data_IF_550111596701
#
_entry.id   IF_550111596701
#
_cell.length_a   1.000
_cell.length_b   1.000
_cell.length_c   1.000
_cell.angle_alpha   90.00
_cell.angle_beta   90.00
_cell.angle_gamma   90.00
#
_symmetry.space_group_name_H-M   'P 1'
#
loop_
_entity.id
_entity.type
_entity.pdbx_description
1 polymer ?
#
# COMPACT_ATOMS: atom_id res chain seq x y z
N UNK A 1 52.55 46.54 -31.00
CA UNK A 1 53.27 44.71 -31.40
C UNK A 1 52.26 43.69 -31.42
N UNK A 2 51.27 44.30 -32.00
CA UNK A 2 51.12 43.11 -33.20
C UNK A 2 50.92 41.73 -33.41
N UNK A 3 49.69 41.18 -33.67
CA UNK A 3 49.25 40.45 -34.47
C UNK A 3 48.96 39.34 -33.46
N UNK A 4 47.80 38.37 -33.52
CA UNK A 4 46.96 38.31 -34.68
C UNK A 4 45.90 37.32 -34.72
N UNK A 5 44.46 37.42 -35.12
CA UNK A 5 43.53 37.12 -35.53
C UNK A 5 43.49 35.84 -36.04
N UNK A 6 43.13 34.61 -35.40
CA UNK A 6 42.77 33.59 -36.65
C UNK A 6 41.06 33.12 -36.15
N UNK A 7 40.48 33.56 -36.98
CA UNK A 7 39.44 32.59 -37.21
C UNK A 7 39.26 31.57 -37.82
N UNK A 8 38.66 30.62 -37.27
CA UNK A 8 37.97 29.36 -37.80
C UNK A 8 36.84 29.04 -37.54
N UNK A 9 35.74 28.97 -39.18
CA UNK A 9 34.85 28.10 -38.93
C UNK A 9 35.19 26.51 -39.11
N UNK A 10 34.42 26.22 -38.44
CA UNK A 10 34.04 25.01 -38.54
C UNK A 10 32.29 24.37 -38.09
N UNK A 11 31.46 24.63 -38.66
CA UNK A 11 31.24 23.53 -39.83
C UNK A 11 29.59 23.41 -39.20
N UNK A 12 28.55 23.91 -39.42
CA UNK A 12 27.10 23.89 -39.11
C UNK A 12 26.72 22.40 -40.01
N UNK A 13 27.28 21.57 -39.76
CA UNK A 13 26.96 19.99 -40.53
C UNK A 13 26.73 19.12 -40.12
N UNK A 14 26.21 18.91 -38.30
CA UNK A 14 26.08 17.79 -37.72
C UNK A 14 24.96 18.21 -37.03
N UNK A 15 24.15 19.21 -37.21
CA UNK A 15 22.88 19.28 -36.00
C UNK A 15 21.54 18.71 -36.82
N UNK A 16 21.46 18.61 -38.06
CA UNK A 16 20.46 18.02 -39.08
C UNK A 16 20.34 16.77 -39.19
N UNK A 17 20.90 15.28 -38.49
CA UNK A 17 20.59 14.72 -38.60
C UNK A 17 20.13 13.83 -37.35
N UNK A 18 19.77 14.54 -36.47
CA UNK A 18 19.63 13.84 -34.99
C UNK A 18 17.69 13.74 -34.74
N UNK A 19 17.38 14.91 -35.57
CA UNK A 19 15.57 15.35 -35.50
C UNK A 19 15.15 13.89 -36.24
N UNK A 20 14.94 13.15 -37.09
CA UNK A 20 14.19 12.38 -37.80
C UNK A 20 13.79 11.01 -36.73
N UNK A 21 14.55 10.42 -35.66
CA UNK A 21 14.77 9.13 -35.49
C UNK A 21 13.39 8.93 -33.88
N UNK A 22 12.33 9.78 -33.94
CA UNK A 22 11.67 9.43 -32.67
C UNK A 22 10.31 10.05 -33.22
N UNK A 23 9.23 9.50 -34.18
CA UNK A 23 8.18 9.34 -34.43
C UNK A 23 8.00 8.14 -34.79
N UNK A 24 8.32 6.99 -34.11
CA UNK A 24 7.03 5.58 -33.83
C UNK A 24 6.87 5.49 -32.70
N UNK A 25 6.35 6.40 -32.00
CA UNK A 25 4.65 5.87 -30.87
C UNK A 25 3.56 5.27 -31.91
N UNK A 26 4.23 4.24 -31.81
CA UNK A 26 3.19 2.73 -32.21
C UNK A 26 2.78 2.69 -30.80
N UNK A 27 0.76 3.50 -31.24
CA UNK A 27 -0.43 3.92 -30.33
C UNK A 27 -0.72 2.42 -30.31
N UNK A 28 -0.56 1.61 -28.95
CA UNK A 28 -1.37 0.65 -28.93
C UNK A 28 -3.15 0.85 -28.54
N UNK A 29 -3.44 0.95 -29.59
CA UNK A 29 -4.95 0.83 -29.12
C UNK A 29 -5.37 -0.20 -29.15
N UNK A 30 -5.45 -0.47 -27.87
CA UNK A 30 -5.76 -1.64 -27.14
C UNK A 30 -7.56 -1.13 -27.23
N UNK A 31 -8.52 -1.47 -27.75
CA UNK A 31 -9.60 -1.13 -28.40
C UNK A 31 -10.39 -2.69 -27.65
N UNK A 32 -10.07 -2.87 -26.60
CA UNK A 32 -10.40 -4.13 -25.73
C UNK A 32 -11.51 -3.64 -24.90
N UNK A 33 -12.88 -3.63 -24.54
CA UNK A 33 -14.25 -3.95 -23.82
C UNK A 33 -13.58 -3.89 -22.16
N UNK A 34 -12.51 -4.71 -22.27
CA UNK A 34 -11.85 -5.33 -21.11
C UNK A 34 -11.74 -4.71 -20.37
N UNK A 35 -11.37 -3.16 -20.15
CA UNK A 35 -10.46 -1.87 -19.68
C UNK A 35 -11.27 -1.64 -18.36
N UNK A 36 -12.68 -2.19 -18.54
CA UNK A 36 -13.47 -1.39 -17.48
C UNK A 36 -13.92 -2.51 -16.38
N UNK A 37 -13.73 -4.16 -16.71
CA UNK A 37 -14.11 -4.66 -15.87
C UNK A 37 -12.38 -4.64 -15.28
N UNK A 38 -11.06 -4.87 -15.82
CA UNK A 38 -9.70 -4.31 -14.55
C UNK A 38 -9.57 -3.52 -13.56
N UNK A 39 -10.17 -1.96 -14.12
CA UNK A 39 -10.06 -1.30 -12.79
C UNK A 39 -10.98 -1.47 -11.59
N UNK A 40 -11.95 -2.44 -11.79
CA UNK A 40 -12.10 -3.01 -9.96
C UNK A 40 -10.99 -3.84 -9.69
N UNK A 41 -11.15 -4.64 -10.09
CA UNK A 41 -9.74 -5.59 -9.40
C UNK A 41 -8.78 -5.05 -9.50
N UNK A 42 -8.34 -3.74 -10.31
CA UNK A 42 -6.89 -2.96 -9.63
C UNK A 42 -7.11 -2.62 -8.80
N UNK A 43 -8.21 -1.89 -8.69
CA UNK A 43 -8.52 -1.41 -6.80
C UNK A 43 -8.75 -1.99 -5.93
N UNK A 44 -9.63 -3.47 -6.05
CA UNK A 44 -9.61 -4.32 -4.92
C UNK A 44 -8.09 -4.24 -4.64
N UNK A 45 -7.09 -4.56 -5.10
CA UNK A 45 -5.83 -5.43 -5.12
C UNK A 45 -4.79 -4.52 -4.64
N UNK A 46 -5.20 -2.92 -4.94
CA UNK A 46 -4.15 -1.97 -4.23
C UNK A 46 -4.67 -1.36 -2.98
N UNK A 47 -6.04 -1.88 -2.56
CA UNK A 47 -6.61 -1.37 -1.47
C UNK A 47 -6.19 -3.07 -0.07
N UNK A 48 -6.30 -4.27 -0.85
CA UNK A 48 -5.58 -5.61 0.20
C UNK A 48 -3.93 -4.76 0.40
N UNK A 49 -3.10 -4.33 -0.45
CA UNK A 49 -2.25 -4.07 -0.01
C UNK A 49 -1.69 -2.89 0.54
N UNK A 50 -2.82 -2.20 0.43
CA UNK A 50 -3.03 -1.06 1.66
C UNK A 50 -3.13 -1.72 3.37
N UNK A 51 -4.49 -2.84 3.49
CA UNK A 51 -5.16 -3.42 4.42
C UNK A 51 -3.11 -4.15 5.15
N UNK A 52 -2.49 -4.81 4.51
CA UNK A 52 -1.59 -5.44 5.05
C UNK A 52 -0.48 -4.05 4.82
N UNK A 53 -0.01 -3.04 4.64
CA UNK A 53 0.29 -1.90 5.07
C UNK A 53 -0.13 -2.00 6.27
N UNK A 54 -1.25 -1.18 6.21
CA UNK A 54 -1.71 -1.20 7.64
C UNK A 54 -1.59 -2.17 8.71
N UNK A 55 -1.86 -3.45 8.71
CA UNK A 55 -1.60 -4.58 9.92
C UNK A 55 -0.33 -4.52 10.17
N UNK A 56 0.98 -4.10 9.16
CA UNK A 56 2.80 -4.04 9.94
C UNK A 56 2.56 -2.50 10.63
N UNK A 57 1.83 -1.61 10.17
CA UNK A 57 2.09 -0.36 10.76
C UNK A 57 1.37 -0.58 12.36
N UNK A 58 0.28 -0.87 12.62
CA UNK A 58 -0.28 -1.37 13.73
C UNK A 58 0.73 -2.45 14.53
N UNK A 59 1.17 -3.56 14.11
CA UNK A 59 2.41 -4.21 14.60
C UNK A 59 3.76 -3.63 14.86
N UNK A 60 4.15 -2.54 14.32
CA UNK A 60 5.02 -1.36 14.82
C UNK A 60 4.94 -0.76 16.24
N UNK A 61 3.24 -0.27 15.91
CA UNK A 61 2.36 0.55 16.96
C UNK A 61 2.87 -0.27 18.39
N UNK A 62 2.27 -1.50 18.13
CA UNK A 62 2.25 -2.37 19.52
C UNK A 62 3.01 -2.67 19.76
N UNK A 63 4.26 -2.81 19.43
CA UNK A 63 5.73 -2.99 19.38
C UNK A 63 6.25 -1.87 20.47
N UNK A 64 6.02 -0.44 19.86
CA UNK A 64 6.50 0.41 20.80
C UNK A 64 5.92 0.73 21.82
N UNK A 65 4.30 0.12 21.68
CA UNK A 65 3.68 0.12 22.95
C UNK A 65 3.87 -0.56 24.13
N UNK A 66 4.03 -1.71 23.75
CA UNK A 66 5.18 -2.42 24.67
C UNK A 66 6.46 -2.71 25.30
N UNK A 67 7.31 -2.11 24.51
CA UNK A 67 8.59 -1.18 24.90
C UNK A 67 8.52 -0.18 26.01
N UNK A 68 7.30 0.95 25.85
CA UNK A 68 7.21 1.65 26.88
C UNK A 68 6.36 1.77 28.08
N UNK A 69 5.25 0.36 27.84
CA UNK A 69 4.46 0.63 28.69
C UNK A 69 4.57 -0.90 29.46
N UNK A 70 4.96 -1.87 28.87
CA UNK A 70 5.01 -3.48 29.12
C UNK A 70 3.96 -3.88 28.99
N UNK A 71 3.12 -3.53 27.93
CA UNK A 71 1.85 -3.66 27.66
C UNK A 71 1.32 -4.06 26.16
N UNK A 72 0.48 -4.76 25.17
CA UNK A 72 0.12 -4.20 24.04
C UNK A 72 -1.30 -3.16 24.33
N UNK A 73 -1.83 -3.13 23.19
CA UNK A 73 -2.94 -2.02 23.47
C UNK A 73 -3.93 -1.74 22.43
N UNK A 74 -5.28 -1.43 22.93
CA UNK A 74 -6.46 -1.29 21.31
C UNK A 74 -6.12 0.22 20.87
N UNK A 75 -6.83 0.42 19.57
CA UNK A 75 -6.67 1.50 18.46
C UNK A 75 -6.24 2.69 19.58
N UNK A 76 -7.34 3.23 19.76
CA UNK A 76 -7.54 4.12 20.74
C UNK A 76 -6.95 4.61 21.93
N UNK A 77 -5.49 3.75 22.52
CA UNK A 77 -4.88 3.80 23.35
C UNK A 77 -3.24 3.92 22.71
N UNK A 78 -3.45 3.41 20.91
CA UNK A 78 -2.30 3.70 20.20
C UNK A 78 -2.27 4.93 19.89
N UNK A 79 -3.54 5.60 19.19
CA UNK A 79 -3.65 6.87 18.87
C UNK A 79 -3.13 8.18 19.77
N UNK A 80 -3.82 7.86 20.97
CA UNK A 80 -3.25 8.61 22.26
C UNK A 80 -1.59 8.63 22.61
N UNK A 81 -0.97 7.39 22.21
CA UNK A 81 0.13 7.47 22.48
C UNK A 81 1.11 7.94 21.24
N UNK A 82 0.79 8.64 20.23
CA UNK A 82 1.07 9.41 18.75
C UNK A 82 1.61 8.12 18.03
N UNK A 83 1.46 7.06 18.86
CA UNK A 83 2.10 5.53 17.38
C UNK A 83 1.65 5.55 16.37
N UNK A 84 -0.11 5.92 16.25
CA UNK A 84 -1.25 5.53 15.23
C UNK A 84 -1.40 6.66 15.38
N UNK A 85 -1.84 7.23 13.88
CA UNK A 85 -2.68 8.69 13.27
C UNK A 85 -4.13 8.56 14.00
N UNK A 86 -4.69 9.41 13.71
CA UNK A 86 -6.33 9.52 14.07
C UNK A 86 -7.22 9.00 13.11
N UNK A 87 -6.63 8.50 12.03
CA UNK A 87 -7.61 7.30 11.18
C UNK A 87 -8.12 5.94 11.72
N UNK A 88 -6.98 5.69 12.78
CA UNK A 88 -7.02 4.27 13.67
C UNK A 88 -8.17 4.44 14.83
N UNK A 89 -8.51 5.85 15.04
CA UNK A 89 -9.44 5.71 16.12
C UNK A 89 -10.30 5.64 16.10
N UNK A 90 -11.08 5.02 17.01
CA UNK A 90 -12.71 3.35 17.32
C UNK A 90 -12.18 2.68 17.69
N UNK A 91 -13.42 2.20 17.90
CA UNK A 91 -13.34 0.17 18.23
C UNK A 91 -12.87 -0.22 17.01
N UNK A 92 -13.60 -0.50 16.21
CA UNK A 92 -13.40 -1.05 14.72
C UNK A 92 -12.93 -0.08 13.46
N UNK A 93 -11.96 0.72 13.16
CA UNK A 93 -11.64 1.71 12.14
C UNK A 93 -12.10 0.99 10.56
N UNK A 94 -12.30 1.43 9.98
CA UNK A 94 -12.76 1.33 8.51
C UNK A 94 -12.19 2.48 7.87
N UNK A 95 -10.41 1.54 6.83
CA UNK A 95 -9.92 2.23 6.01
C UNK A 95 -9.47 1.61 5.00
N UNK A 96 -10.18 1.90 3.68
CA UNK A 96 -9.96 2.20 2.49
C UNK A 96 -10.74 0.71 2.34
N UNK A 97 -12.09 0.41 2.76
CA UNK A 97 -13.06 -0.60 2.51
C UNK A 97 -12.97 -2.33 3.49
N UNK A 98 -11.48 -1.85 4.29
CA UNK A 98 -11.16 -2.63 5.14
C UNK A 98 -11.54 -2.58 6.93
N UNK A 99 -12.30 -3.28 7.37
CA UNK A 99 -12.65 -2.87 8.87
C UNK A 99 -11.29 -3.83 9.55
N UNK A 100 -10.47 -2.68 10.11
CA UNK A 100 -9.70 -3.57 11.61
C UNK A 100 -10.41 -3.45 12.66
N UNK A 101 -10.14 -4.90 13.28
CA UNK A 101 -10.53 -5.25 14.87
C UNK A 101 -9.11 -5.65 15.53
N UNK A 102 -8.78 -4.97 16.75
CA UNK A 102 -7.31 -5.35 17.35
C UNK A 102 -8.16 -6.40 18.79
N UNK A 103 -7.75 -7.29 19.25
CA UNK A 103 -7.60 -7.93 20.52
C UNK A 103 -6.23 -7.84 21.46
N UNK A 104 -5.82 -6.83 22.62
CA UNK A 104 -4.44 -6.84 22.77
C UNK A 104 -4.90 -6.70 24.10
N UNK A 105 -3.55 -7.65 25.33
CA UNK A 105 -3.90 -7.75 26.40
C UNK A 105 -2.10 -7.05 27.11
N UNK A 106 -1.76 -7.74 28.35
CA UNK A 106 -0.47 -7.37 28.39
C UNK A 106 0.66 -7.92 27.34
N UNK A 107 0.18 -9.30 27.40
CA UNK A 107 1.10 -9.76 26.95
C UNK A 107 1.18 -10.64 25.28
N UNK A 108 -0.66 -10.35 24.59
CA UNK A 108 -0.75 -11.03 23.25
C UNK A 108 -1.40 -9.70 22.80
N UNK A 109 -1.32 -9.58 21.58
CA UNK A 109 -2.48 -9.05 21.02
C UNK A 109 -2.67 -9.76 19.62
N UNK A 110 -3.69 -9.49 18.95
CA UNK A 110 -4.34 -10.26 17.63
C UNK A 110 -5.12 -9.03 16.63
N UNK A 111 -4.74 -8.78 15.28
CA UNK A 111 -5.69 -8.64 14.66
C UNK A 111 -5.77 -8.60 13.20
N UNK A 112 -7.38 -8.55 12.82
CA UNK A 112 -7.72 -8.97 11.60
C UNK A 112 -7.83 -7.92 11.08
N UNK A 113 -7.73 -7.46 9.72
CA UNK A 113 -8.75 -6.71 8.58
C UNK A 113 -9.46 -7.51 7.95
N UNK A 114 -10.56 -7.18 7.84
CA UNK A 114 -11.47 -8.04 7.50
C UNK A 114 -12.01 -6.70 6.20
N UNK A 115 -12.84 -7.44 4.46
CA UNK A 115 -12.92 -6.44 3.96
C UNK A 115 -14.49 -6.37 4.61
N UNK A 116 -14.87 -4.83 3.88
CA UNK A 116 -16.52 -4.31 4.04
C UNK A 116 -16.95 -4.72 3.01
N UNK A 117 -17.78 -5.78 2.87
CA UNK A 117 -18.40 -5.71 1.46
C UNK A 117 -19.72 -4.88 1.79
N UNK A 118 -20.05 -3.62 1.43
CA UNK A 118 -21.01 -2.91 1.37
C UNK A 118 -21.55 -3.37 -0.23
N UNK A 119 -23.16 -2.86 -0.56
CA UNK A 119 -23.48 -3.15 -2.09
C UNK A 119 -23.67 -1.79 -2.20
N UNK A 120 -22.61 -0.59 -1.69
CA UNK A 120 -22.30 0.52 -2.38
C UNK A 120 -20.64 0.50 -2.85
N UNK A 121 -19.77 -0.56 -2.56
CA UNK A 121 -18.40 -0.36 -2.89
C UNK A 121 -18.12 -2.26 -2.63
N UNK A 122 -18.38 -2.70 -4.05
CA UNK A 122 -18.24 -3.98 -4.46
C UNK A 122 -17.00 -4.19 -5.06
N UNK A 123 -15.52 -3.14 -4.77
CA UNK A 123 -14.30 -2.90 -5.22
C UNK A 123 -13.57 -3.35 -4.34
N UNK A 124 -13.60 -3.70 -3.08
CA UNK A 124 -12.87 -4.15 -1.74
C UNK A 124 -12.18 -5.21 -2.36
N UNK A 125 -10.93 -5.60 -2.11
CA UNK A 125 -10.40 -7.16 -2.13
C UNK A 125 -11.37 -7.97 -1.29
N UNK A 126 -11.51 -9.41 -1.50
CA UNK A 126 -12.02 -10.12 -1.01
C UNK A 126 -11.04 -10.97 -0.10
N UNK A 127 -10.23 -11.01 0.36
CA UNK A 127 -9.36 -11.56 0.83
C UNK A 127 -9.09 -10.97 2.71
N UNK A 128 -9.53 -11.65 3.25
CA UNK A 128 -8.98 -11.53 5.15
C UNK A 128 -7.81 -11.64 5.63
N UNK A 129 -6.62 -10.86 5.88
CA UNK A 129 -5.77 -10.79 6.45
C UNK A 129 -5.74 -11.14 8.51
N UNK A 130 -4.52 -11.41 8.89
CA UNK A 130 -4.40 -11.80 10.28
C UNK A 130 -3.12 -11.02 10.79
N UNK A 131 -3.24 -10.96 11.82
CA UNK A 131 -1.55 -10.40 12.23
C UNK A 131 -1.42 -10.65 13.81
N UNK A 132 -0.81 -11.04 14.20
CA UNK A 132 -0.37 -11.66 15.98
C UNK A 132 1.15 -11.24 16.56
N UNK A 133 1.08 -11.21 17.41
CA UNK A 133 2.22 -11.38 18.82
C UNK A 133 2.90 -12.37 18.78
N UNK A 134 2.84 -13.37 18.06
CA UNK A 134 3.20 -14.74 18.33
C UNK A 134 4.38 -15.17 17.51
N UNK A 135 4.12 -14.59 15.89
CA UNK A 135 4.76 -15.17 14.82
C UNK A 135 5.15 -13.50 13.90
N UNK A 136 4.40 -12.31 14.04
CA UNK A 136 4.49 -11.34 13.22
C UNK A 136 4.13 -11.31 11.96
N UNK A 137 3.55 -12.32 11.64
CA UNK A 137 3.29 -12.81 10.03
C UNK A 137 2.01 -12.54 9.78
N UNK A 138 1.89 -11.97 8.65
CA UNK A 138 0.57 -11.21 7.72
C UNK A 138 -0.01 -13.07 7.28
N UNK A 139 -1.18 -13.31 7.63
CA UNK A 139 -1.93 -14.66 7.26
C UNK A 139 -2.86 -14.41 6.40
N UNK A 140 -3.97 -15.18 5.38
CA UNK A 140 -4.67 -14.74 4.67
C UNK A 140 -5.60 -15.81 4.28
N UNK A 141 -6.28 -15.40 4.49
CA UNK A 141 -7.97 -16.03 3.95
C UNK A 141 -8.73 -15.86 3.11
N UNK A 142 -9.32 -16.39 2.09
CA UNK A 142 -9.89 -15.88 1.11
C UNK A 142 -11.12 -15.77 0.88
N UNK A 143 -12.04 -16.44 2.21
CA UNK A 143 -13.19 -16.24 2.26
C UNK A 143 -13.85 -15.84 3.52
N UNK A 144 -13.07 -16.41 4.50
CA UNK A 144 -13.57 -16.00 6.19
C UNK A 144 -12.32 -15.07 6.97
N UNK A 145 -13.20 -14.62 8.20
CA UNK A 145 -12.13 -13.74 8.73
C UNK A 145 -10.65 -14.73 9.14
N UNK A 146 -9.54 -14.45 8.34
CA UNK A 146 -8.53 -14.95 9.02
C UNK A 146 -7.57 -14.93 10.06
N UNK A 147 -7.20 -16.44 10.50
CA UNK A 147 -6.67 -16.82 11.94
C UNK A 147 -4.87 -16.65 11.66
N UNK A 148 -4.64 -17.33 12.52
CA UNK A 148 -2.92 -18.14 12.71
C UNK A 148 -2.57 -19.49 11.81
N UNK A 149 -3.65 -20.26 11.73
CA UNK A 149 -3.72 -21.58 10.72
C UNK A 149 -4.11 -21.08 9.60
N UNK A 150 -4.20 -19.88 8.75
CA UNK A 150 -4.21 -19.20 7.46
C UNK A 150 -2.95 -19.49 6.79
N UNK A 151 -2.44 -19.51 5.73
CA UNK A 151 -1.60 -19.61 4.87
C UNK A 151 -0.38 -18.37 5.24
N UNK A 152 0.49 -18.18 5.16
CA UNK A 152 1.69 -16.67 5.31
C UNK A 152 2.04 -16.06 3.89
N UNK A 153 1.37 -15.00 4.17
CA UNK A 153 1.33 -14.43 2.75
C UNK A 153 2.91 -14.15 2.26
#
# INVERSE_FOLDING_TARGET
MSAGTIASHVGNASLLLLLAGCLLLTSCSSSGSDGLRAYPKAVGAADEASAIQNLRTIANAQTQAKAMRNSYADFNALVQLGFLDERFAGVNPNLRGYRFTVVANENEYAVNADPETTQTNPTTGGRHFYLDSTDGVVHVSPTQTATRQDPAL
#
